data_IF_972163770898
#
_entry.id   IF_972163770898
#
_cell.length_a   1.000
_cell.length_b   1.000
_cell.length_c   1.000
_cell.angle_alpha   90.00
_cell.angle_beta   90.00
_cell.angle_gamma   90.00
#
_symmetry.space_group_name_H-M   'P 1'
#
loop_
_entity.id
_entity.type
_entity.pdbx_description
1 polymer ?
#
# COMPACT_ATOMS: atom_id res chain seq x y z
N UNK A 1 9.02 8.86 -4.10
CA UNK A 1 10.62 9.13 -2.95
C UNK A 1 10.55 7.70 -3.36
N UNK A 2 11.97 7.38 -3.75
CA UNK A 2 12.39 6.27 -4.34
C UNK A 2 13.31 5.14 -2.92
N UNK A 3 12.38 5.11 -1.74
CA UNK A 3 12.96 5.10 -0.58
C UNK A 3 13.25 3.41 -0.52
N UNK A 4 12.04 2.37 -1.44
CA UNK A 4 11.91 1.13 -1.23
C UNK A 4 13.17 0.44 -1.71
N UNK A 5 13.49 0.72 -2.56
CA UNK A 5 14.76 -0.19 -2.96
C UNK A 5 15.80 -0.14 -1.89
N UNK A 6 16.01 1.30 -1.30
CA UNK A 6 17.54 1.01 -0.29
C UNK A 6 16.60 0.50 1.09
N UNK A 7 15.45 0.42 1.24
CA UNK A 7 14.62 -0.66 2.51
C UNK A 7 14.83 -2.03 2.20
N UNK A 8 14.62 -2.61 0.83
CA UNK A 8 14.57 -3.46 0.74
C UNK A 8 15.86 -4.42 0.51
N UNK A 9 17.32 -3.32 0.25
CA UNK A 9 18.29 -4.20 0.22
C UNK A 9 19.63 -3.46 1.84
N UNK A 10 18.45 -2.67 2.68
CA UNK A 10 19.15 -2.85 3.78
C UNK A 10 18.78 -4.08 4.74
N UNK A 11 17.65 -4.55 4.53
CA UNK A 11 16.43 -5.12 5.15
C UNK A 11 17.07 -6.79 4.72
N UNK A 12 18.12 -6.94 3.06
CA UNK A 12 18.47 -7.88 2.76
C UNK A 12 19.84 -8.44 3.73
N UNK A 13 20.10 -6.88 3.64
CA UNK A 13 21.82 -7.43 4.08
C UNK A 13 21.39 -7.09 5.67
N UNK A 14 20.18 -7.28 6.65
CA UNK A 14 19.95 -7.30 8.06
C UNK A 14 20.98 -5.85 8.53
N UNK A 15 20.80 -4.88 7.93
CA UNK A 15 21.45 -3.77 8.51
C UNK A 15 19.96 -2.63 8.71
N UNK A 16 19.93 -2.14 10.08
CA UNK A 16 18.71 -1.73 10.54
C UNK A 16 18.78 -0.41 10.22
N UNK A 17 17.90 0.23 9.76
CA UNK A 17 17.46 1.59 9.29
C UNK A 17 16.02 2.37 9.81
N UNK A 18 16.12 3.39 9.52
CA UNK A 18 14.86 4.53 9.88
C UNK A 18 14.62 5.60 8.99
N UNK A 19 13.19 5.58 8.57
CA UNK A 19 12.93 6.29 7.73
C UNK A 19 12.84 8.10 8.53
N UNK A 20 13.29 8.69 8.29
CA UNK A 20 12.87 10.25 8.98
C UNK A 20 12.40 11.14 7.96
N UNK A 21 11.28 11.69 8.80
CA UNK A 21 10.53 13.00 8.05
C UNK A 21 9.40 12.06 7.17
N UNK A 22 9.23 10.97 7.09
CA UNK A 22 8.15 10.12 6.25
C UNK A 22 7.79 8.74 7.04
N UNK A 23 6.54 7.87 6.11
CA UNK A 23 6.90 6.53 6.59
C UNK A 23 7.03 5.22 5.74
N UNK A 24 7.57 4.39 6.74
CA UNK A 24 8.02 2.99 5.40
C UNK A 24 7.37 2.84 3.96
N UNK A 25 8.11 1.99 3.34
CA UNK A 25 7.50 2.31 1.79
C UNK A 25 5.77 1.36 2.28
N UNK A 26 6.29 0.43 2.77
CA UNK A 26 4.95 -0.74 2.85
C UNK A 26 3.76 -0.35 4.22
N UNK A 27 4.81 1.24 4.56
CA UNK A 27 3.74 1.75 5.64
C UNK A 27 2.68 3.03 5.53
N UNK A 28 2.86 3.06 3.98
CA UNK A 28 2.19 4.31 3.68
C UNK A 28 0.58 3.79 3.65
N UNK A 29 -0.50 4.84 3.86
CA UNK A 29 -1.58 4.31 3.86
C UNK A 29 -2.13 4.11 2.36
N UNK A 30 -1.66 4.58 1.47
CA UNK A 30 -1.94 3.83 0.22
C UNK A 30 -1.52 2.45 -0.35
N UNK A 31 -0.45 2.25 0.13
CA UNK A 31 -0.05 0.37 -0.50
C UNK A 31 -0.66 -0.07 0.77
N UNK A 32 -0.86 0.27 2.27
CA UNK A 32 -1.61 -0.35 3.33
C UNK A 32 -3.20 -0.81 2.38
N UNK A 33 -3.27 0.51 1.83
CA UNK A 33 -5.26 0.04 1.40
C UNK A 33 -4.94 -0.95 0.06
N UNK A 34 -3.93 -1.37 -0.33
CA UNK A 34 -3.73 -2.02 -1.48
C UNK A 34 -3.54 -3.25 -1.22
N UNK A 35 -2.89 -3.31 -0.40
CA UNK A 35 -2.41 -4.97 0.55
C UNK A 35 -3.59 -5.42 1.20
N UNK A 36 -4.22 -4.62 1.44
CA UNK A 36 -5.63 -5.38 2.14
C UNK A 36 -6.44 -5.69 1.35
N UNK A 37 -6.56 -4.85 0.43
CA UNK A 37 -7.61 -5.70 -0.71
C UNK A 37 -6.70 -6.96 -1.10
N UNK A 38 -5.37 -7.53 -1.73
CA UNK A 38 -4.78 -8.58 -1.50
C UNK A 38 -5.12 -9.57 -0.57
N UNK A 39 -4.73 -9.05 0.68
CA UNK A 39 -5.10 -10.03 2.18
C UNK A 39 -6.63 -10.59 1.80
N UNK A 40 -7.47 -9.53 1.99
CA UNK A 40 -9.10 -10.43 1.59
C UNK A 40 -9.03 -11.02 0.49
N UNK A 41 -8.23 -10.82 -0.02
CA UNK A 41 -8.53 -12.06 -1.30
C UNK A 41 -7.63 -13.53 -1.59
N UNK A 42 -6.42 -13.33 -0.59
CA UNK A 42 -5.89 -14.59 -0.70
C UNK A 42 -6.67 -15.22 1.12
N UNK A 43 -6.73 -14.27 1.96
CA UNK A 43 -7.45 -14.70 3.01
C UNK A 43 -8.63 -13.99 2.93
N UNK A 44 -9.84 -14.98 2.81
CA UNK A 44 -11.00 -14.26 3.35
C UNK A 44 -11.78 -14.27 4.69
N UNK A 45 -11.11 -14.85 5.31
CA UNK A 45 -10.99 -14.35 6.81
C UNK A 45 -10.43 -13.38 7.45
N UNK A 46 -10.04 -13.04 7.31
CA UNK A 46 -8.99 -11.55 7.58
C UNK A 46 -10.23 -10.06 7.45
N UNK A 47 -10.77 -10.24 8.73
CA UNK A 47 -11.41 -9.03 8.92
C UNK A 47 -11.67 -8.08 8.99
N UNK A 48 -9.80 -7.67 9.00
CA UNK A 48 -8.98 -6.55 9.37
C UNK A 48 -8.98 -5.59 8.34
N UNK A 49 -8.62 -6.97 7.16
CA UNK A 49 -8.26 -6.67 5.73
C UNK A 49 -9.79 -5.94 5.46
N UNK A 50 -11.00 -6.66 5.60
CA UNK A 50 -12.74 -6.20 4.86
C UNK A 50 -12.78 -4.61 5.40
N UNK A 51 -12.71 -4.55 7.12
CA UNK A 51 -12.86 -3.53 7.63
C UNK A 51 -12.21 -2.04 6.88
N UNK A 52 -11.04 -2.14 6.70
CA UNK A 52 -10.15 -1.66 6.11
C UNK A 52 -10.51 -1.02 5.05
N UNK A 53 -11.03 -1.60 4.11
CA UNK A 53 -11.29 -1.77 2.65
C UNK A 53 -12.73 -1.77 2.12
N UNK A 54 -13.50 -2.11 2.56
CA UNK A 54 -15.11 -1.74 2.48
C UNK A 54 -15.67 -0.81 2.18
N UNK A 55 -15.25 0.33 2.66
CA UNK A 55 -15.42 2.04 2.44
C UNK A 55 -14.76 2.63 1.52
N UNK A 56 -13.63 2.26 1.16
CA UNK A 56 -12.03 2.70 0.54
C UNK A 56 -12.31 2.12 -0.86
N UNK A 57 -12.15 2.90 -1.96
CA UNK A 57 -12.42 3.76 -2.13
C UNK A 57 -13.94 4.46 -1.70
N UNK A 58 -14.77 5.61 -1.43
CA UNK A 58 -15.90 5.95 -0.65
C UNK A 58 -16.81 5.49 -1.50
N UNK A 59 -17.57 4.17 -1.20
CA UNK A 59 -18.73 3.24 -1.80
C UNK A 59 -20.06 4.03 -0.81
N UNK A 60 -20.30 4.77 -0.05
CA UNK A 60 -21.05 5.04 0.76
C UNK A 60 -21.95 4.19 1.98
N UNK A 61 -20.86 3.18 2.27
CA UNK A 61 -21.00 2.28 3.44
C UNK A 61 -20.73 2.75 4.70
N UNK A 62 -21.22 3.41 5.91
CA UNK A 62 -21.52 4.03 6.33
C UNK A 62 -21.24 3.22 7.89
N UNK A 63 -20.66 3.43 8.95
CA UNK A 63 -20.78 3.06 10.17
C UNK A 63 -22.09 2.03 10.46
N UNK A 64 -23.08 2.69 10.93
CA UNK A 64 -24.13 1.57 10.74
C UNK A 64 -24.28 0.50 9.90
N UNK A 65 -23.75 0.12 8.73
CA UNK A 65 -23.75 -0.93 7.77
C UNK A 65 -22.58 -1.76 8.44
N UNK A 66 -21.48 -1.15 8.01
CA UNK A 66 -20.34 -2.16 9.06
C UNK A 66 -20.45 -2.60 10.41
N UNK A 67 -21.38 -1.31 11.52
CA UNK A 67 -21.78 -2.02 13.05
C UNK A 67 -22.64 -3.28 12.56
N UNK A 68 -23.78 -3.70 12.06
CA UNK A 68 -24.48 -4.58 11.31
C UNK A 68 -24.46 -5.78 10.73
N UNK A 69 -22.87 -5.29 9.64
CA UNK A 69 -22.17 -6.60 9.82
C UNK A 69 -21.37 -7.75 10.84
N UNK A 70 -21.07 -6.45 11.58
CA UNK A 70 -20.11 -7.29 12.72
C UNK A 70 -20.93 -7.61 13.76
N UNK A 71 -22.12 -7.40 14.07
CA UNK A 71 -23.22 -8.05 14.85
C UNK A 71 -23.78 -8.90 14.07
N UNK A 72 -24.38 -9.49 13.13
CA UNK A 72 -24.16 -10.69 12.08
C UNK A 72 -22.82 -11.56 12.27
N UNK A 73 -22.05 -11.03 11.93
CA UNK A 73 -20.97 -12.03 12.25
C UNK A 73 -20.52 -12.29 13.31
N UNK A 74 -20.90 -11.95 14.72
CA UNK A 74 -20.78 -12.07 15.93
C UNK A 74 -21.85 -12.90 16.06
N UNK A 75 -22.76 -12.58 16.13
CA UNK A 75 -24.51 -13.45 16.23
C UNK A 75 -23.96 -15.16 15.95
N UNK A 76 -23.40 -15.22 14.74
CA UNK A 76 -23.59 -16.70 14.18
C UNK A 76 -21.93 -17.06 14.11
N UNK A 77 -21.09 -16.15 14.66
CA UNK A 77 -19.74 -17.09 14.59
C UNK A 77 -18.99 -16.77 13.07
N UNK A 78 -19.37 -15.49 12.11
CA UNK A 78 -19.23 -15.86 10.59
C UNK A 78 -17.86 -14.65 10.82
N UNK A 79 -16.73 -15.20 9.36
CA UNK A 79 -16.04 -13.94 9.33
C UNK A 79 -16.97 -12.91 8.06
N UNK A 80 -16.47 -11.71 8.30
CA UNK A 80 -17.22 -10.80 7.52
C UNK A 80 -17.45 -11.49 6.32
N UNK A 81 -17.06 -11.80 5.54
CA UNK A 81 -16.71 -12.43 3.93
C UNK A 81 -17.66 -13.28 4.07
N UNK A 82 -18.29 -14.19 5.01
CA UNK A 82 -19.31 -14.95 5.01
C UNK A 82 -20.49 -14.22 5.00
N UNK A 83 -20.39 -13.14 5.83
CA UNK A 83 -21.64 -11.86 6.07
C UNK A 83 -21.85 -11.75 4.68
N UNK A 84 -21.05 -10.85 3.57
CA UNK A 84 -21.16 -10.24 2.79
C UNK A 84 -21.56 -11.80 1.70
N UNK A 85 -21.30 -13.01 2.18
CA UNK A 85 -22.28 -13.70 0.66
C UNK A 85 -23.77 -14.67 1.50
N UNK A 86 -24.02 -13.49 2.61
CA UNK A 86 -25.48 -13.93 3.42
C UNK A 86 -26.32 -12.68 3.27
N UNK A 87 -26.80 -12.32 2.19
CA UNK A 87 -27.35 -10.63 2.66
C UNK A 87 -28.36 -11.08 3.04
N UNK A 88 -28.97 -12.07 3.08
CA UNK A 88 -30.62 -12.06 3.68
C UNK A 88 -30.48 -12.16 4.99
N UNK A 89 -29.09 -12.15 5.90
CA UNK A 89 -29.09 -12.39 7.48
C UNK A 89 -28.96 -10.69 7.14
N UNK A 90 -29.15 -9.87 6.68
CA UNK A 90 -28.66 -8.18 6.82
C UNK A 90 -29.92 -7.35 6.15
N UNK A 91 -29.97 -6.00 6.86
CA UNK A 91 -31.62 -5.30 6.47
C UNK A 91 -31.27 -5.18 4.90
N UNK A 92 -32.37 -5.12 4.13
CA UNK A 92 -32.57 -4.91 2.76
C UNK A 92 -31.17 -3.61 2.45
N UNK A 93 -31.33 -2.53 3.40
CA UNK A 93 -30.95 -0.75 3.17
C UNK A 93 -29.21 -1.55 3.14
N UNK A 94 -28.35 -2.51 3.97
CA UNK A 94 -27.58 -2.73 4.44
C UNK A 94 -26.91 -3.45 2.89
N UNK A 95 -27.61 -4.72 2.94
CA UNK A 95 -27.40 -5.67 2.09
C UNK A 95 -26.98 -5.28 0.65
N UNK A 96 -28.25 -4.07 0.48
CA UNK A 96 -28.34 -3.05 -0.91
C UNK A 96 -26.41 -2.26 -1.02
N UNK A 97 -26.43 -1.78 0.34
CA UNK A 97 -25.13 -1.04 0.52
C UNK A 97 -23.79 -1.76 0.11
N UNK A 98 -24.04 -3.01 0.46
CA UNK A 98 -22.23 -3.97 0.73
C UNK A 98 -22.30 -4.40 -0.76
N UNK A 99 -23.46 -4.56 -1.69
CA UNK A 99 -23.41 -5.43 -3.10
C UNK A 99 -22.19 -5.09 -3.93
N UNK A 100 -22.17 -4.08 -4.03
CA UNK A 100 -21.17 -3.58 -5.04
C UNK A 100 -19.74 -4.19 -4.41
N UNK A 101 -19.53 -3.80 -2.89
CA UNK A 101 -18.49 -4.47 -2.33
C UNK A 101 -17.93 -5.92 -2.56
N UNK A 102 -19.24 -6.12 -2.07
CA UNK A 102 -19.36 -8.02 -2.18
C UNK A 102 -19.01 -8.68 -3.49
N UNK A 103 -19.22 -7.98 -4.84
CA UNK A 103 -18.98 -8.42 -5.81
C UNK A 103 -17.48 -8.22 -6.21
N UNK A 104 -16.75 -6.69 -5.78
CA UNK A 104 -15.84 -6.86 -5.82
C UNK A 104 -14.85 -7.89 -4.50
N UNK A 105 -14.91 -8.25 -3.83
CA UNK A 105 -14.31 -8.96 -3.02
C UNK A 105 -14.39 -10.17 -3.98
N UNK A 106 -15.72 -11.06 -4.09
CA UNK A 106 -15.56 -12.51 -5.17
C UNK A 106 -14.93 -12.59 -5.95
N UNK A 107 -14.54 -11.31 -7.04
CA UNK A 107 -13.74 -11.60 -8.02
C UNK A 107 -12.42 -11.31 -7.48
N UNK A 108 -12.46 -10.27 -6.75
CA UNK A 108 -10.63 -10.54 -5.87
C UNK A 108 -10.31 -12.33 -5.83
N UNK A 109 -11.29 -13.05 -4.68
CA UNK A 109 -11.01 -14.22 -3.96
C UNK A 109 -10.46 -15.28 -5.33
N UNK A 110 -11.57 -14.81 -6.67
CA UNK A 110 -11.45 -15.71 -7.74
C UNK A 110 -9.89 -15.51 -8.23
N UNK A 111 -9.77 -14.37 -8.82
CA UNK A 111 -9.15 -13.95 -9.74
C UNK A 111 -7.57 -13.96 -8.89
N UNK A 112 -7.47 -14.16 -7.88
CA UNK A 112 -6.05 -14.36 -6.81
C UNK A 112 -5.71 -16.05 -6.83
N UNK A 113 -6.35 -16.86 -7.25
CA UNK A 113 -5.68 -17.75 -7.70
C UNK A 113 -5.68 -18.26 -9.24
N UNK A 114 -6.00 -17.42 -10.11
CA UNK A 114 -5.82 -17.74 -11.64
C UNK A 114 -4.87 -16.69 -12.77
N UNK A 115 -5.05 -15.79 -11.90
CA UNK A 115 -3.53 -14.41 -12.33
C UNK A 115 -2.09 -14.48 -11.92
N UNK A 116 -1.45 -14.54 -12.33
CA UNK A 116 -0.04 -14.12 -11.88
C UNK A 116 -0.04 -12.94 -11.11
N UNK A 117 0.85 -12.75 -9.88
CA UNK A 117 1.36 -12.03 -9.02
C UNK A 117 1.34 -10.31 -9.66
N UNK A 118 1.89 -10.22 -10.73
CA UNK A 118 1.86 -8.17 -11.14
C UNK A 118 0.86 -8.44 -11.51
N UNK A 119 -0.06 -9.49 -12.38
CA UNK A 119 -0.93 -9.33 -13.22
C UNK A 119 -2.42 -9.08 -12.05
N UNK A 120 -2.13 -9.78 -11.12
CA UNK A 120 -3.29 -9.62 -10.05
C UNK A 120 -3.50 -8.62 -9.48
N UNK A 121 -2.25 -8.08 -8.48
CA UNK A 121 -2.00 -6.28 -8.39
C UNK A 121 -2.58 -5.44 -9.19
N UNK A 122 -2.31 -5.37 -10.63
CA UNK A 122 -2.70 -4.36 -11.49
C UNK A 122 -4.55 -4.48 -11.47
N UNK A 123 -4.94 -5.94 -11.09
CA UNK A 123 -6.29 -6.31 -11.23
C UNK A 123 -7.21 -5.79 -10.16
N UNK A 124 -6.39 -5.94 -9.00
CA UNK A 124 -7.14 -5.49 -7.51
C UNK A 124 -6.96 -3.67 -7.57
N UNK A 125 -6.07 -3.05 -8.37
CA UNK A 125 -6.27 -1.51 -8.11
C UNK A 125 -7.14 -0.81 -9.03
N UNK A 126 -7.57 -1.29 -10.56
CA UNK A 126 -8.49 -1.26 -10.98
C UNK A 126 -10.07 -1.48 -10.79
N UNK A 127 -10.07 -2.82 -10.45
CA UNK A 127 -11.48 -3.14 -9.64
C UNK A 127 -11.74 -2.77 -8.47
N UNK A 128 -11.17 -2.49 -7.45
CA UNK A 128 -11.43 -1.58 -6.26
C UNK A 128 -11.63 -0.21 -6.36
N UNK A 129 -11.04 0.61 -7.71
CA UNK A 129 -11.71 1.57 -8.06
C UNK A 129 -10.21 2.51 -7.42
N UNK A 130 -9.06 2.57 -7.13
CA UNK A 130 -8.21 3.02 -6.09
C UNK A 130 -7.67 4.18 -7.23
N UNK A 131 -7.21 3.42 -8.33
CA UNK A 131 -6.60 4.48 -9.77
C UNK A 131 -7.80 5.46 -9.72
N UNK A 132 -9.07 5.14 -10.09
CA UNK A 132 -9.70 6.13 -10.43
C UNK A 132 -10.06 6.77 -9.32
N UNK A 133 -9.86 6.66 -8.28
CA UNK A 133 -10.60 7.60 -7.02
C UNK A 133 -9.19 8.75 -6.61
N UNK A 134 -8.21 8.63 -6.71
CA UNK A 134 -6.57 9.11 -6.34
C UNK A 134 -6.84 9.79 -8.18
N UNK A 135 -6.72 9.24 -8.84
CA UNK A 135 -6.59 9.97 -10.26
C UNK A 135 -7.51 11.19 -10.36
N UNK A 136 -8.79 11.17 -10.09
CA UNK A 136 -9.77 11.92 -10.33
C UNK A 136 -10.02 13.23 -9.48
N UNK A 137 -9.34 12.66 -7.87
CA UNK A 137 -9.66 13.91 -6.62
C UNK A 137 -8.47 15.43 -7.26
N UNK A 138 -7.67 15.52 -8.20
CA UNK A 138 -7.28 16.79 -8.84
C UNK A 138 -6.14 17.03 -6.88
N UNK A 139 -5.76 16.18 -6.02
CA UNK A 139 -4.43 16.78 -5.12
C UNK A 139 -3.40 16.32 -5.63
N UNK A 140 -2.04 16.88 -5.25
CA UNK A 140 -1.24 16.82 -5.49
C UNK A 140 -0.39 15.39 -4.74
N UNK A 141 -1.26 15.34 -3.65
CA UNK A 141 -0.77 14.55 -2.61
C UNK A 141 -1.30 13.07 -3.24
N UNK A 142 -2.56 13.29 -4.00
CA UNK A 142 -2.79 12.06 -4.29
C UNK A 142 -2.42 11.42 -5.84
N UNK A 143 -1.58 12.09 -6.53
CA UNK A 143 -0.65 11.98 -7.82
C UNK A 143 0.64 11.15 -6.85
N UNK A 144 1.42 11.50 -5.92
CA UNK A 144 2.26 11.02 -5.20
C UNK A 144 1.30 9.58 -4.71
N UNK A 145 0.91 9.56 -4.31
CA UNK A 145 -0.03 7.90 -3.80
C UNK A 145 -0.40 7.06 -5.41
N UNK A 146 -0.45 7.61 -6.45
CA UNK A 146 -0.91 7.06 -7.31
C UNK A 146 0.91 6.15 -7.99
N UNK A 147 1.98 7.42 -7.54
CA UNK A 147 3.30 6.77 -7.97
C UNK A 147 3.98 5.83 -7.27
N UNK A 148 3.18 5.85 -5.61
CA UNK A 148 3.58 4.87 -4.89
C UNK A 148 3.34 3.57 -5.34
N UNK A 149 1.71 3.55 -6.00
CA UNK A 149 1.05 2.38 -6.25
C UNK A 149 1.88 1.65 -7.55
N UNK A 150 2.17 2.86 -8.53
CA UNK A 150 2.94 2.03 -9.66
C UNK A 150 4.26 1.49 -8.93
N UNK A 151 4.68 2.19 -8.12
CA UNK A 151 6.36 1.18 -7.29
C UNK A 151 5.51 0.12 -6.46
N UNK A 152 4.71 -0.42 -5.65
CA UNK A 152 4.28 -1.69 -5.44
C UNK A 152 4.36 -2.30 -6.67
N UNK A 153 3.36 -1.93 -7.78
CA UNK A 153 3.39 -3.42 -9.06
C UNK A 153 4.52 -3.05 -9.04
N UNK A 154 5.95 -2.31 -9.44
CA UNK A 154 7.06 -2.55 -9.68
C UNK A 154 8.02 -3.89 -9.12
N UNK A 155 7.43 -3.50 -7.63
CA UNK A 155 7.53 -4.49 -6.11
C UNK A 155 7.30 -6.20 -6.86
N UNK A 156 6.17 -6.22 -7.07
CA UNK A 156 5.68 -7.36 -7.47
C UNK A 156 6.22 -8.08 -8.90
N UNK A 157 6.29 -7.11 -9.89
CA UNK A 157 7.09 -7.39 -10.81
C UNK A 157 8.33 -8.10 -10.55
N UNK A 158 9.25 -7.50 -9.77
CA UNK A 158 10.49 -7.77 -9.47
C UNK A 158 11.01 -8.77 -8.51
N UNK A 159 9.68 -8.87 -7.74
CA UNK A 159 9.94 -9.88 -6.97
C UNK A 159 9.30 -11.38 -7.80
N UNK A 160 7.99 -11.07 -8.75
CA UNK A 160 7.63 -12.72 -10.14
C UNK A 160 8.75 -12.59 -10.81
N UNK A 161 10.00 -12.10 -11.31
CA UNK A 161 11.10 -12.14 -11.81
C UNK A 161 12.31 -12.86 -11.25
N UNK A 162 12.59 -12.42 -9.68
CA UNK A 162 13.44 -13.02 -9.39
C UNK A 162 12.89 -14.22 -8.76
N UNK A 163 11.66 -15.01 -8.50
CA UNK A 163 11.25 -15.99 -8.09
C UNK A 163 10.14 -16.39 -8.65
N UNK A 164 11.09 -17.47 -9.91
CA UNK A 164 10.21 -18.48 -10.74
C UNK A 164 9.16 -19.37 -10.09
N UNK A 165 7.56 -19.21 -10.45
CA UNK A 165 6.77 -19.63 -9.80
C UNK A 165 6.02 -19.64 -8.58
N UNK A 166 6.48 -18.58 -7.97
CA UNK A 166 5.91 -17.68 -6.77
C UNK A 166 4.87 -17.00 -7.32
N UNK A 167 3.81 -17.10 -5.93
CA UNK A 167 2.51 -16.54 -6.19
C UNK A 167 2.41 -15.55 -5.21
N UNK A 168 0.95 -14.45 -5.45
CA UNK A 168 0.63 -13.22 -4.52
C UNK A 168 0.80 -13.50 -3.03
N UNK A 169 0.74 -14.68 -2.38
CA UNK A 169 1.03 -14.96 -1.41
C UNK A 169 2.41 -15.27 -0.81
N UNK A 170 3.07 -15.73 -1.78
CA UNK A 170 4.49 -15.63 -1.65
C UNK A 170 5.12 -14.42 -1.08
N UNK A 171 4.60 -13.32 -1.90
CA UNK A 171 5.05 -11.40 -2.32
C UNK A 171 4.23 -11.25 -0.86
N UNK A 172 3.51 -11.41 -0.17
CA UNK A 172 2.65 -11.02 1.26
C UNK A 172 3.65 -11.75 2.31
N UNK A 173 3.85 -12.54 1.92
CA UNK A 173 4.92 -13.50 3.11
C UNK A 173 6.64 -12.48 3.37
N UNK A 174 6.94 -12.07 1.94
CA UNK A 174 8.07 -11.29 1.99
C UNK A 174 7.79 -9.78 3.08
N UNK A 175 6.68 -9.27 2.37
CA UNK A 175 5.97 -7.70 3.11
C UNK A 175 6.49 -7.88 4.06
N UNK A 176 5.56 -9.12 4.97
CA UNK A 176 5.51 -9.76 6.44
C UNK A 176 7.22 -9.27 7.06
N UNK A 177 7.93 -10.40 6.47
CA UNK A 177 9.09 -10.94 7.04
C UNK A 177 10.07 -9.13 7.34
N UNK A 178 9.83 -8.31 6.11
CA UNK A 178 10.25 -6.98 6.08
C UNK A 178 9.85 -5.66 6.91
N UNK A 179 8.32 -6.39 7.63
CA UNK A 179 8.22 -5.54 8.35
C UNK A 179 8.22 -5.43 9.79
N UNK A 180 8.35 -7.11 10.26
CA UNK A 180 9.23 -7.64 11.64
C UNK A 180 9.92 -7.20 11.85
N UNK A 181 11.13 -6.81 10.70
CA UNK A 181 12.78 -6.84 11.42
C UNK A 181 12.69 -5.45 12.04
N UNK A 182 11.79 -4.75 12.42
CA UNK A 182 12.13 -3.24 12.64
C UNK A 182 11.61 -3.03 13.94
N UNK A 183 11.48 -4.10 14.75
CA UNK A 183 11.19 -3.93 16.13
C UNK A 183 12.83 -4.38 17.05
N UNK A 184 13.55 -5.10 16.17
CA UNK A 184 14.71 -5.35 16.95
C UNK A 184 15.86 -4.08 16.77
N UNK A 185 15.93 -3.12 17.76
CA UNK A 185 17.57 -3.07 18.22
C UNK A 185 17.69 -0.84 18.49
N UNK A 186 18.10 -0.62 20.10
CA UNK A 186 18.68 0.59 20.11
C UNK A 186 19.94 1.07 20.10
N UNK A 187 20.24 -0.22 18.78
CA UNK A 187 22.26 -0.37 17.85
C UNK A 187 21.92 0.89 16.30
N UNK A 188 22.82 1.12 16.41
CA UNK A 188 23.62 2.15 15.20
C UNK A 188 22.63 1.64 13.85
N UNK A 189 22.15 2.58 13.57
CA UNK A 189 20.89 2.19 12.24
C UNK A 189 21.37 3.24 10.99
N UNK A 190 21.27 3.14 10.11
CA UNK A 190 21.15 4.30 8.49
C UNK A 190 19.87 4.79 8.75
N UNK A 191 20.21 6.26 8.33
CA UNK A 191 18.86 6.96 8.32
C UNK A 191 18.29 7.32 7.04
N UNK A 192 17.30 6.89 6.21
CA UNK A 192 17.05 7.41 5.59
C UNK A 192 16.28 8.83 5.16
N UNK A 193 16.61 9.23 4.74
CA UNK A 193 15.41 10.62 4.70
C UNK A 193 15.66 11.75 3.19
N UNK A 194 14.82 12.24 3.30
CA UNK A 194 15.24 13.52 2.23
C UNK A 194 15.67 14.41 2.61
N UNK A 195 16.46 15.23 1.51
CA UNK A 195 17.04 16.33 1.95
C UNK A 195 16.48 18.03 2.58
N UNK A 196 14.97 17.38 2.21
CA UNK A 196 14.16 18.92 3.36
C UNK A 196 14.07 18.29 4.41
N UNK A 197 13.89 17.09 5.00
CA UNK A 197 13.26 16.71 6.21
C UNK A 197 14.64 16.69 7.51
N UNK A 198 15.63 16.86 6.78
CA UNK A 198 17.29 16.48 7.10
C UNK A 198 17.67 18.24 7.35
N UNK A 199 17.03 19.17 6.99
CA UNK A 199 17.60 20.17 6.62
C UNK A 199 18.20 21.05 8.01
N UNK A 200 19.88 21.48 8.34
CA UNK A 200 19.80 21.08 9.64
C UNK A 200 20.67 20.82 10.53
N UNK A 201 20.08 19.27 10.12
CA UNK A 201 20.80 18.19 10.92
C UNK A 201 22.06 17.69 10.41
N UNK A 202 23.27 17.16 11.14
CA UNK A 202 24.50 16.71 10.72
C UNK A 202 24.74 15.32 11.41
N UNK A 203 25.51 14.54 10.29
CA UNK A 203 25.66 13.37 10.11
C UNK A 203 27.44 12.98 9.52
N UNK A 204 27.92 12.17 10.98
CA UNK A 204 29.39 11.60 10.15
C UNK A 204 29.60 11.40 8.77
N UNK A 205 28.57 10.74 8.05
CA UNK A 205 28.54 10.15 6.91
C UNK A 205 27.16 10.48 6.05
N UNK A 206 27.25 10.45 5.05
CA UNK A 206 26.08 11.07 4.03
C UNK A 206 26.04 10.95 3.12
N UNK A 207 25.29 10.20 2.33
CA UNK A 207 25.34 9.75 0.49
C UNK A 207 23.93 10.14 0.04
N UNK A 208 24.23 11.38 -0.58
CA UNK A 208 23.64 11.47 -1.34
C UNK A 208 23.04 11.03 -2.80
N UNK A 209 21.89 10.23 -3.13
CA UNK A 209 20.91 9.48 -4.06
C UNK A 209 20.38 9.51 -5.06
N UNK A 210 20.20 9.68 -6.20
CA UNK A 210 19.53 9.84 -7.12
C UNK A 210 19.28 11.44 -7.29
N UNK A 211 20.53 11.74 -7.67
CA UNK A 211 21.18 13.32 -8.54
C UNK A 211 21.01 12.95 -9.64
N UNK A 212 19.99 13.22 -10.55
CA UNK A 212 19.67 13.00 -11.67
C UNK A 212 18.41 14.07 -12.23
N UNK A 213 18.24 14.87 -13.88
CA UNK A 213 17.61 15.67 -13.95
C UNK A 213 16.47 14.64 -13.36
N UNK A 214 15.16 15.92 -13.17
CA UNK A 214 14.20 14.85 -13.31
C UNK A 214 13.50 14.34 -12.20
N UNK A 215 14.58 13.93 -10.60
CA UNK A 215 14.60 13.37 -10.00
C UNK A 215 15.13 14.54 -8.55
N UNK A 216 16.22 14.85 -8.81
CA UNK A 216 17.07 16.03 -7.87
C UNK A 216 18.20 16.81 -8.90
N UNK A 217 17.67 17.88 -9.62
CA UNK A 217 16.38 18.61 -9.53
C UNK A 217 15.45 18.28 -9.95
N UNK A 218 14.31 18.63 -9.30
CA UNK A 218 13.23 17.86 -9.91
C UNK A 218 12.69 18.38 -11.03
N UNK A 219 11.84 17.36 -12.35
CA UNK A 219 11.29 18.13 -13.57
C UNK A 219 10.20 19.52 -13.46
N UNK A 220 9.85 19.48 -12.05
CA UNK A 220 9.03 20.92 -11.56
C UNK A 220 10.15 22.29 -11.62
N UNK A 221 10.89 21.91 -10.87
CA UNK A 221 11.74 22.79 -10.43
C UNK A 221 12.93 23.47 -11.88
N UNK A 222 13.30 22.13 -13.08
CA UNK A 222 13.51 22.89 -13.72
C UNK A 222 12.63 23.22 -14.81
N UNK A 223 11.74 23.13 -14.83
CA UNK A 223 10.60 23.76 -15.81
C UNK A 223 10.38 25.18 -15.25
N UNK A 224 10.36 25.46 -14.17
CA UNK A 224 10.17 26.91 -13.41
C UNK A 224 11.52 27.81 -13.28
N UNK A 225 12.50 27.14 -13.79
CA UNK A 225 14.33 27.58 -13.46
C UNK A 225 14.63 28.00 -12.27
N UNK A 226 13.72 27.45 -11.06
CA UNK A 226 14.21 27.23 -9.65
C UNK A 226 15.24 26.28 -8.73
N UNK A 227 15.48 25.92 -10.29
CA UNK A 227 16.65 24.72 -9.79
C UNK A 227 18.33 25.44 -9.19
N UNK A 228 18.66 27.10 -8.68
CA UNK A 228 19.35 27.49 -7.27
C UNK A 228 18.68 27.48 -6.58
N UNK A 229 17.21 27.37 -5.85
CA UNK A 229 16.63 26.75 -4.95
C UNK A 229 17.16 24.74 -4.33
N UNK A 230 17.01 24.50 -5.01
CA UNK A 230 16.98 22.97 -4.82
C UNK A 230 18.67 22.80 -4.48
N UNK A 231 19.43 23.84 -5.46
CA UNK A 231 20.81 23.19 -4.99
C UNK A 231 21.35 24.06 -3.73
N UNK A 232 20.28 24.69 -2.66
CA UNK A 232 20.52 25.64 -1.83
C UNK A 232 20.48 24.17 -0.41
N UNK A 233 19.80 23.40 -0.92
CA UNK A 233 19.41 22.46 0.25
C UNK A 233 20.22 20.84 0.31
N UNK A 234 21.54 21.38 -0.61
CA UNK A 234 22.31 20.36 -0.54
C UNK A 234 23.63 21.17 0.32
#
# INVERSE_FOLDING_TARGET
MQTRQFEEELNLHGIPYKVFGGFRFYERKEIKDTLAYVRLAINPSDNDSILRVVNYPKRGIGNTAVQEMQDVAKAHGFTFFQVLLNPDMLTPTTAKKLAPFTEIAMDLVKFSKEMKATEFVQYVIRRSGLENALATSGDVEDENRLENIEELVNAVQQFEQDNQESSISDFMQSVALVSDTDEMSNEDYVTIATIHAVKGLEFDYVFIVALEDGIFPTQKSITAGDVEEERRLM
#
